data_IF_200913801821
#
_entry.id   IF_200913801821
#
_cell.length_a   1.000
_cell.length_b   1.000
_cell.length_c   1.000
_cell.angle_alpha   90.00
_cell.angle_beta   90.00
_cell.angle_gamma   90.00
#
_symmetry.space_group_name_H-M   'P 1'
#
loop_
_entity.id
_entity.type
_entity.pdbx_description
1 polymer ?
#
# COMPACT_ATOMS: atom_id res chain seq x y z
N UNK A 1 -40.41 56.03 -18.04
CA UNK A 1 -40.36 55.53 -17.25
C UNK A 1 -40.29 54.57 -16.80
N UNK A 2 -39.67 53.93 -15.47
CA UNK A 2 -38.40 52.64 -15.45
C UNK A 2 -38.88 51.42 -15.59
N UNK A 3 -38.00 50.84 -16.77
CA UNK A 3 -37.57 48.98 -17.00
C UNK A 3 -37.35 48.71 -15.61
N UNK A 4 -37.45 47.79 -15.32
CA UNK A 4 -36.29 46.93 -13.87
C UNK A 4 -37.21 44.89 -14.45
N UNK A 5 -35.88 44.38 -14.89
CA UNK A 5 -35.77 43.04 -14.97
C UNK A 5 -35.21 42.74 -13.51
N UNK A 6 -35.19 41.14 -13.59
CA UNK A 6 -34.35 40.42 -12.84
C UNK A 6 -35.11 40.56 -11.59
N UNK A 7 -35.08 38.74 -10.50
CA UNK A 7 -34.98 38.39 -9.60
C UNK A 7 -34.90 36.68 -10.04
N UNK A 8 -33.95 36.55 -10.61
CA UNK A 8 -33.23 35.16 -11.34
C UNK A 8 -33.30 34.22 -9.64
N UNK A 9 -34.19 33.22 -9.80
CA UNK A 9 -34.55 32.46 -8.72
C UNK A 9 -32.97 31.71 -8.57
N UNK A 10 -31.94 31.70 -9.44
CA UNK A 10 -31.08 30.86 -9.18
C UNK A 10 -29.86 31.04 -8.07
N UNK A 11 -30.47 32.22 -7.16
CA UNK A 11 -29.24 32.26 -5.83
C UNK A 11 -29.01 30.94 -5.39
N UNK A 12 -27.86 30.68 -5.31
CA UNK A 12 -26.77 29.31 -4.86
C UNK A 12 -27.53 28.37 -4.55
N UNK A 13 -27.36 27.56 -5.68
CA UNK A 13 -26.40 26.37 -5.82
C UNK A 13 -25.04 26.17 -5.39
N UNK A 14 -24.33 25.73 -4.47
CA UNK A 14 -23.18 25.58 -4.12
C UNK A 14 -22.23 25.05 -5.07
N UNK A 15 -21.48 25.20 -6.01
CA UNK A 15 -20.72 25.53 -7.26
C UNK A 15 -20.00 23.99 -6.74
N UNK A 16 -19.94 22.95 -7.33
CA UNK A 16 -19.13 21.49 -7.30
C UNK A 16 -17.62 21.85 -7.49
N UNK A 17 -17.19 23.01 -7.43
CA UNK A 17 -15.95 22.90 -8.04
C UNK A 17 -14.55 23.19 -6.99
N UNK A 18 -14.75 23.60 -5.78
CA UNK A 18 -13.99 23.87 -4.72
C UNK A 18 -13.62 21.91 -3.94
N UNK A 19 -14.97 21.24 -3.90
CA UNK A 19 -14.92 19.94 -2.88
C UNK A 19 -14.03 18.78 -4.20
N UNK A 20 -14.62 18.79 -5.89
CA UNK A 20 -14.33 18.20 -6.28
C UNK A 20 -12.88 18.00 -6.44
N UNK A 21 -12.24 19.31 -6.88
CA UNK A 21 -10.98 19.10 -7.18
C UNK A 21 -10.35 18.85 -6.13
N UNK A 22 -10.69 18.75 -4.51
CA UNK A 22 -9.97 18.01 -3.01
C UNK A 22 -9.72 16.57 -3.29
N UNK A 23 -11.22 15.83 -3.50
CA UNK A 23 -11.35 15.05 -3.65
C UNK A 23 -10.81 14.31 -5.02
N UNK A 24 -10.13 14.79 -6.47
CA UNK A 24 -9.54 14.36 -7.16
C UNK A 24 -8.02 14.26 -6.65
N UNK A 25 -7.71 14.84 -5.79
CA UNK A 25 -6.25 15.10 -5.28
C UNK A 25 -6.20 14.01 -4.71
N UNK A 26 -6.76 13.75 -3.62
CA UNK A 26 -7.10 12.78 -2.70
C UNK A 26 -6.88 11.56 -3.24
N UNK A 27 -7.74 10.76 -4.16
CA UNK A 27 -7.63 10.19 -4.92
C UNK A 27 -6.74 9.65 -6.01
N UNK A 28 -5.79 10.56 -6.21
CA UNK A 28 -4.78 10.49 -7.24
C UNK A 28 -3.38 10.02 -6.17
N UNK A 29 -3.37 10.87 -5.28
CA UNK A 29 -2.13 10.89 -3.45
C UNK A 29 -2.77 9.20 -3.41
N UNK A 30 -3.74 8.60 -3.40
CA UNK A 30 -4.04 7.41 -2.78
C UNK A 30 -3.62 6.07 -3.93
N UNK A 31 -3.88 6.29 -4.94
CA UNK A 31 -3.73 5.89 -6.35
C UNK A 31 -2.08 5.78 -6.30
N UNK A 32 -1.22 6.74 -6.00
CA UNK A 32 -0.06 6.94 -5.86
C UNK A 32 0.98 5.73 -4.87
N UNK A 33 0.32 5.93 -3.97
CA UNK A 33 0.42 5.50 -3.27
C UNK A 33 -0.15 3.79 -2.91
N UNK A 34 -0.98 3.11 -3.73
CA UNK A 34 -1.40 1.89 -3.94
C UNK A 34 -0.31 1.55 -4.85
N UNK A 35 -0.45 2.09 -5.78
CA UNK A 35 0.82 1.82 -6.88
C UNK A 35 2.73 1.42 -6.74
N UNK A 36 2.80 2.26 -5.45
CA UNK A 36 3.98 2.38 -4.65
C UNK A 36 3.88 0.96 -4.36
N UNK A 37 3.22 0.54 -2.90
CA UNK A 37 3.23 0.12 -2.21
C UNK A 37 2.99 -1.81 -3.34
N UNK A 38 2.36 -1.57 -4.10
CA UNK A 38 2.05 -2.85 -5.26
C UNK A 38 3.72 -3.07 -6.11
N UNK A 39 4.44 -2.28 -6.29
CA UNK A 39 5.48 -2.26 -6.48
C UNK A 39 6.64 -2.43 -5.69
N UNK A 40 6.38 -2.12 -4.63
CA UNK A 40 7.64 -2.87 -3.49
C UNK A 40 6.85 -3.86 -3.15
N UNK A 41 6.14 -4.66 -3.10
CA UNK A 41 5.48 -6.14 -3.07
C UNK A 41 6.38 -6.82 -4.05
N UNK A 42 5.83 -6.59 -5.29
CA UNK A 42 6.79 -6.87 -6.34
C UNK A 42 8.39 -6.98 -6.36
N UNK A 43 8.55 -6.39 -5.90
CA UNK A 43 10.34 -5.86 -5.75
C UNK A 43 10.60 -6.92 -4.75
N UNK A 44 10.14 -7.15 -3.48
CA UNK A 44 10.48 -7.70 -2.48
C UNK A 44 10.40 -9.17 -2.54
N UNK A 45 8.72 -9.54 -3.14
CA UNK A 45 8.67 -11.16 -3.54
C UNK A 45 9.46 -11.64 -4.90
N UNK A 46 9.90 -11.04 -5.63
CA UNK A 46 10.90 -11.00 -6.88
C UNK A 46 12.33 -11.28 -6.22
N UNK A 47 12.72 -10.50 -5.42
CA UNK A 47 14.23 -10.56 -4.28
C UNK A 47 13.88 -11.99 -3.50
N UNK A 48 12.74 -12.17 -3.15
CA UNK A 48 12.65 -13.75 -2.48
C UNK A 48 13.00 -15.12 -3.07
N UNK A 49 11.95 -14.72 -4.39
CA UNK A 49 12.39 -16.25 -5.49
C UNK A 49 13.30 -16.20 -6.02
N UNK A 50 14.18 -15.02 -5.97
CA UNK A 50 15.44 -15.33 -6.69
C UNK A 50 16.33 -15.96 -5.33
N UNK A 51 16.54 -15.78 -3.86
CA UNK A 51 16.72 -16.07 -2.80
C UNK A 51 16.60 -17.52 -2.99
N UNK A 52 15.50 -18.04 -2.80
CA UNK A 52 14.95 -19.44 -2.78
C UNK A 52 15.34 -20.11 -3.80
N UNK A 53 15.14 -19.51 -5.30
CA UNK A 53 16.22 -20.23 -6.29
C UNK A 53 17.50 -20.62 -6.35
N UNK A 54 18.50 -19.55 -5.33
CA UNK A 54 19.70 -19.64 -5.00
C UNK A 54 19.82 -20.87 -4.24
N UNK A 55 19.04 -20.77 -3.11
CA UNK A 55 19.34 -21.71 -2.21
C UNK A 55 18.68 -23.44 -2.74
N UNK A 56 17.83 -23.73 -3.47
CA UNK A 56 17.33 -24.69 -4.39
C UNK A 56 18.97 -25.11 -4.87
N UNK A 57 19.49 -24.08 -5.63
CA UNK A 57 20.55 -25.06 -6.33
C UNK A 57 22.09 -25.39 -5.10
N UNK A 58 21.68 -24.51 -4.21
CA UNK A 58 22.82 -24.77 -3.41
C UNK A 58 22.44 -26.54 -3.05
N UNK A 59 21.04 -26.60 -2.32
CA UNK A 59 20.75 -27.86 -1.66
C UNK A 59 20.97 -29.31 -2.69
N UNK A 60 20.63 -29.19 -4.37
CA UNK A 60 21.32 -29.78 -5.08
C UNK A 60 22.70 -30.11 -5.17
N UNK A 61 23.95 -29.08 -4.72
CA UNK A 61 25.29 -29.85 -4.89
C UNK A 61 25.05 -29.81 -3.53
N UNK A 62 24.87 -29.06 -2.53
CA UNK A 62 25.10 -30.03 -1.37
C UNK A 62 24.64 -31.54 -1.12
N UNK A 63 23.59 -31.82 -1.65
CA UNK A 63 23.00 -33.36 -1.83
C UNK A 63 24.14 -34.08 -2.95
N UNK A 64 24.47 -34.04 -4.01
CA UNK A 64 25.55 -34.18 -5.07
C UNK A 64 26.99 -34.45 -3.99
N UNK A 65 27.56 -33.91 -3.24
CA UNK A 65 28.37 -34.01 -2.41
C UNK A 65 29.33 -34.61 -1.67
N UNK A 66 27.31 -35.26 -1.10
CA UNK A 66 27.51 -35.73 0.55
C UNK A 66 27.15 -37.59 -0.12
N UNK A 67 28.17 -37.91 0.45
CA UNK A 67 28.66 -39.32 0.14
C UNK A 67 27.73 -40.22 1.68
N UNK A 68 27.53 -40.31 2.15
CA UNK A 68 26.14 -40.86 3.37
C UNK A 68 24.98 -40.17 3.08
N UNK A 69 24.14 -41.42 3.61
CA UNK A 69 22.53 -41.05 3.99
C UNK A 69 22.55 -39.61 5.00
N UNK A 70 23.42 -40.06 6.44
CA UNK A 70 22.70 -39.33 7.24
C UNK A 70 23.22 -38.06 7.05
N UNK A 71 24.56 -37.45 6.33
CA UNK A 71 24.96 -36.29 5.67
C UNK A 71 24.03 -35.58 4.87
N UNK A 72 23.22 -36.20 4.12
CA UNK A 72 21.91 -35.82 3.38
C UNK A 72 21.09 -35.47 3.96
N UNK A 73 20.51 -36.25 5.16
CA UNK A 73 19.26 -36.12 5.42
C UNK A 73 19.35 -34.68 6.75
N UNK A 74 20.63 -34.45 7.46
CA UNK A 74 21.23 -33.02 8.04
C UNK A 74 21.29 -31.91 7.36
N UNK A 75 21.66 -31.68 5.89
CA UNK A 75 21.41 -30.98 4.71
C UNK A 75 20.15 -30.92 4.90
N UNK A 76 19.12 -31.03 4.09
CA UNK A 76 17.82 -31.56 3.98
C UNK A 76 16.81 -30.72 5.42
N UNK A 77 17.34 -31.40 6.44
CA UNK A 77 16.63 -30.44 7.85
C UNK A 77 17.14 -28.76 7.72
N UNK A 78 18.65 -28.95 7.86
CA UNK A 78 18.95 -27.61 7.58
C UNK A 78 18.11 -26.54 6.89
N UNK A 79 18.23 -26.96 5.37
CA UNK A 79 17.60 -26.61 4.58
C UNK A 79 16.35 -26.37 4.94
N UNK A 80 15.52 -26.93 4.61
CA UNK A 80 13.89 -26.80 5.79
C UNK A 80 13.75 -25.79 6.74
N UNK A 81 14.39 -26.00 7.88
CA UNK A 81 14.69 -24.83 8.80
C UNK A 81 15.00 -23.72 8.37
N UNK A 82 15.93 -23.43 7.38
CA UNK A 82 16.36 -22.24 6.78
C UNK A 82 15.08 -21.72 5.60
N UNK A 83 14.47 -22.74 4.86
CA UNK A 83 13.08 -22.29 4.15
C UNK A 83 11.96 -21.87 4.96
N UNK A 84 11.82 -22.37 6.64
CA UNK A 84 10.59 -21.79 7.62
C UNK A 84 11.11 -20.31 7.29
N UNK A 85 12.46 -20.22 8.21
CA UNK A 85 12.84 -18.99 8.56
C UNK A 85 12.34 -17.97 7.75
N UNK A 86 12.90 -18.48 6.32
CA UNK A 86 13.01 -16.84 4.90
C UNK A 86 11.58 -16.76 5.24
N UNK A 87 10.52 -18.05 4.73
CA UNK A 87 9.68 -17.58 4.78
C UNK A 87 8.70 -16.97 5.39
N UNK A 88 8.91 -17.34 6.87
CA UNK A 88 8.25 -16.03 8.16
C UNK A 88 9.10 -14.96 7.72
N UNK A 89 10.04 -14.44 7.73
CA UNK A 89 11.05 -13.18 7.12
C UNK A 89 9.43 -12.50 6.13
N UNK A 90 9.71 -13.13 4.86
CA UNK A 90 9.03 -12.48 3.89
C UNK A 90 7.75 -12.03 4.45
N UNK A 91 7.19 -12.95 4.61
CA UNK A 91 5.91 -12.83 5.09
C UNK A 91 5.45 -11.78 6.19
N UNK A 92 6.68 -11.31 6.88
CA UNK A 92 6.38 -10.43 7.88
C UNK A 92 6.95 -8.90 7.06
N UNK A 93 7.51 -8.62 5.76
CA UNK A 93 7.83 -7.92 5.02
C UNK A 93 6.90 -7.71 4.22
N UNK A 94 5.59 -8.09 3.82
CA UNK A 94 4.55 -8.66 2.85
C UNK A 94 3.69 -7.42 3.90
N UNK A 95 3.55 -7.72 5.23
CA UNK A 95 2.86 -7.42 6.06
C UNK A 95 3.14 -5.78 6.30
N UNK A 96 4.08 -5.72 6.44
CA UNK A 96 5.11 -4.45 6.77
C UNK A 96 4.37 -3.48 5.62
N UNK A 97 4.53 -4.01 4.62
CA UNK A 97 3.94 -3.23 3.23
C UNK A 97 2.95 -2.91 3.44
N UNK A 98 1.65 -4.13 3.53
CA UNK A 98 0.54 -3.81 4.24
C UNK A 98 -0.17 -2.71 4.46
N UNK A 99 0.67 -2.57 6.19
CA UNK A 99 0.39 -1.94 7.23
C UNK A 99 0.50 -0.54 6.95
N UNK A 100 1.60 -0.31 6.29
CA UNK A 100 2.04 1.19 5.85
C UNK A 100 0.89 1.54 4.68
N UNK A 101 0.85 1.39 3.64
CA UNK A 101 -0.54 1.56 3.37
C UNK A 101 -1.71 1.55 3.59
N UNK A 102 -2.03 0.92 4.84
CA UNK A 102 -3.14 1.10 5.27
C UNK A 102 -3.09 2.35 6.13
N UNK A 103 -1.93 2.43 7.08
CA UNK A 103 -1.98 3.84 8.01
C UNK A 103 -1.82 5.19 6.45
N UNK A 104 -1.17 5.24 5.64
CA UNK A 104 -1.07 6.29 4.86
C UNK A 104 -2.49 6.34 4.22
N UNK A 105 -3.34 5.89 4.07
CA UNK A 105 -4.89 5.53 3.98
C UNK A 105 -5.62 6.18 4.98
N UNK A 106 -5.47 5.51 6.39
CA UNK A 106 -6.31 6.24 7.11
C UNK A 106 -5.73 7.99 7.56
N UNK A 107 -4.58 7.72 7.55
CA UNK A 107 -4.11 9.60 7.46
C UNK A 107 -4.55 10.15 6.52
N UNK A 108 -5.23 9.70 5.56
CA UNK A 108 -5.48 10.65 4.64
C UNK A 108 -6.99 10.79 4.93
N UNK A 109 -7.76 9.62 5.46
CA UNK A 109 -9.14 9.86 5.46
C UNK A 109 -8.62 10.38 6.54
N UNK A 110 -8.67 10.52 8.17
CA UNK A 110 -8.77 11.07 8.88
C UNK A 110 -8.67 13.36 8.65
N UNK A 111 -7.30 13.17 7.47
CA UNK A 111 -7.00 15.34 7.17
C UNK A 111 -8.13 15.23 6.09
N UNK A 112 -9.02 14.42 5.47
CA UNK A 112 -10.20 14.70 4.96
C UNK A 112 -11.32 15.13 5.80
N UNK A 113 -11.76 14.40 7.29
CA UNK A 113 -12.58 14.28 7.81
C UNK A 113 -12.04 15.89 8.73
N UNK A 114 -10.79 16.00 9.32
CA UNK A 114 -10.71 17.35 9.88
C UNK A 114 -10.91 18.65 9.15
N UNK A 115 -10.26 18.81 8.18
CA UNK A 115 -10.98 19.71 7.08
C UNK A 115 -11.97 20.10 6.71
N UNK A 116 -13.08 19.10 6.81
CA UNK A 116 -14.72 19.17 6.53
C UNK A 116 -15.06 19.42 7.62
N UNK A 117 -14.73 19.62 9.19
CA UNK A 117 -15.38 20.03 10.32
C UNK A 117 -14.79 21.34 10.80
N UNK A 118 -13.57 21.96 10.16
CA UNK A 118 -13.12 23.36 10.54
C UNK A 118 -13.89 23.90 8.80
N UNK A 119 -14.26 23.71 7.73
CA UNK A 119 -15.08 24.66 6.59
C UNK A 119 -16.19 24.85 7.00
N UNK A 120 -16.89 23.60 7.69
CA UNK A 120 -18.36 23.97 8.54
C UNK A 120 -18.45 24.74 9.74
N UNK A 121 -17.21 24.92 10.41
CA UNK A 121 -17.25 25.69 11.86
C UNK A 121 -17.13 27.05 11.23
N UNK A 122 -16.05 27.45 10.36
CA UNK A 122 -15.80 28.78 9.23
C UNK A 122 -17.13 29.08 8.64
N UNK A 123 -17.99 28.29 7.74
CA UNK A 123 -19.51 28.60 7.81
C UNK A 123 -20.43 29.29 8.15
N UNK A 124 -20.16 28.82 9.75
CA UNK A 124 -21.50 28.69 10.80
C UNK A 124 -21.27 30.47 11.49
N UNK A 125 -19.84 30.65 11.29
CA UNK A 125 -19.88 32.16 11.51
C UNK A 125 -19.97 33.48 11.03
N UNK A 126 -20.40 33.20 9.75
CA UNK A 126 -20.34 33.80 8.89
C UNK A 126 -22.08 34.58 8.39
#
# INVERSE_FOLDING_TARGET
MQTQPERSQFALQPSPTSNGHRFLLAAVDLQAQAFKAVMRYQIETHSFLKHRCEQNVKLADDLVAGNEFNDAFDVLSAFFQNATSDYVIEAGKVASIGSKLASETARHVRRGAETTIEDLAASTVG
#
